data_IF_625790879784
#
_entry.id   IF_625790879784
#
_cell.length_a   1.000
_cell.length_b   1.000
_cell.length_c   1.000
_cell.angle_alpha   90.00
_cell.angle_beta   90.00
_cell.angle_gamma   90.00
#
_symmetry.space_group_name_H-M   'P 1'
#
loop_
_entity.id
_entity.type
_entity.pdbx_description
1 polymer ?
#
# COMPACT_ATOMS: atom_id res chain seq x y z
N UNK A 1 -20.00 1.43 3.01
CA UNK A 1 -18.65 0.35 2.41
C UNK A 1 -20.40 -0.37 1.14
N UNK A 2 -21.29 -0.34 0.74
CA UNK A 2 -21.82 -0.03 -0.14
C UNK A 2 -22.57 0.71 -1.22
N UNK A 3 -22.39 0.78 -2.76
CA UNK A 3 -23.17 1.30 -3.36
C UNK A 3 -24.64 1.11 -3.72
N UNK A 4 -25.29 1.72 -4.60
CA UNK A 4 -26.71 1.08 -5.17
C UNK A 4 -26.02 0.93 -6.36
N UNK A 5 -26.01 -0.39 -6.86
CA UNK A 5 -25.10 -1.07 -8.06
C UNK A 5 -26.30 -1.22 -9.44
N UNK A 6 -26.17 -0.82 -10.72
CA UNK A 6 -26.96 -1.44 -11.62
C UNK A 6 -25.86 -1.58 -12.77
N UNK A 7 -26.78 -2.87 -13.75
CA UNK A 7 -26.06 -3.14 -15.06
C UNK A 7 -24.66 -3.68 -15.30
N UNK A 8 -24.03 -4.28 -13.93
CA UNK A 8 -23.43 -4.90 -13.74
C UNK A 8 -22.97 -6.64 -14.67
N UNK A 9 -22.02 -6.42 -15.20
CA UNK A 9 -21.55 -7.72 -16.28
C UNK A 9 -20.37 -8.28 -15.67
N UNK A 10 -20.56 -9.57 -14.73
CA UNK A 10 -19.52 -9.82 -14.63
C UNK A 10 -18.24 -10.42 -15.55
N UNK A 11 -17.53 -9.80 -15.78
CA UNK A 11 -16.43 -10.24 -17.13
C UNK A 11 -14.73 -9.96 -16.64
N UNK A 12 -14.40 -9.22 -15.76
CA UNK A 12 -12.77 -8.72 -15.18
C UNK A 12 -12.77 -7.72 -15.68
N UNK A 13 -13.20 -6.56 -16.72
CA UNK A 13 -13.09 -5.84 -17.19
C UNK A 13 -13.24 -4.41 -16.64
N UNK A 14 -14.14 -4.28 -15.84
CA UNK A 14 -14.78 -2.92 -14.76
C UNK A 14 -14.73 -1.70 -15.82
N UNK A 15 -15.62 -2.21 -16.49
CA UNK A 15 -15.63 -1.11 -17.81
C UNK A 15 -17.06 -0.70 -17.63
N UNK A 16 -17.91 -1.46 -16.71
CA UNK A 16 -19.81 -0.96 -16.60
C UNK A 16 -19.40 0.25 -15.98
N UNK A 17 -20.43 1.16 -16.28
CA UNK A 17 -20.67 2.57 -16.07
C UNK A 17 -20.71 2.81 -14.45
N UNK A 18 -21.18 1.32 -13.54
CA UNK A 18 -21.20 1.57 -11.98
C UNK A 18 -19.63 2.00 -11.64
N UNK A 19 -19.06 0.78 -12.20
CA UNK A 19 -17.47 1.12 -11.80
C UNK A 19 -16.15 1.79 -12.03
N UNK A 20 -16.32 2.51 -13.37
CA UNK A 20 -16.26 3.92 -13.61
C UNK A 20 -16.67 5.20 -12.81
N UNK A 21 -18.18 5.16 -11.93
CA UNK A 21 -18.71 6.47 -11.42
C UNK A 21 -18.51 5.84 -10.39
N UNK A 22 -18.25 4.55 -9.16
CA UNK A 22 -18.47 4.07 -8.17
C UNK A 22 -18.16 4.95 -7.02
N UNK A 23 -19.33 5.31 -6.02
CA UNK A 23 -19.20 6.36 -4.95
C UNK A 23 -18.21 5.88 -4.05
N UNK A 24 -17.65 7.37 -3.72
CA UNK A 24 -16.06 7.23 -2.96
C UNK A 24 -16.14 6.10 -1.41
N UNK A 25 -17.59 6.53 -1.29
CA UNK A 25 -17.76 5.41 0.09
C UNK A 25 -17.95 4.49 0.16
N UNK A 26 -18.03 3.55 -1.24
CA UNK A 26 -18.05 2.18 -1.62
C UNK A 26 -16.77 1.72 -2.14
N UNK A 27 -15.76 2.60 -2.09
CA UNK A 27 -13.79 2.06 -2.63
C UNK A 27 -13.71 2.02 -1.48
N UNK A 28 -12.06 1.26 -1.10
CA UNK A 28 -11.32 1.47 -0.02
C UNK A 28 -10.14 0.40 -0.50
N UNK A 29 -9.40 0.58 0.19
CA UNK A 29 -7.65 0.11 0.20
C UNK A 29 -7.20 -1.01 1.33
N UNK A 30 -6.32 -2.00 0.92
CA UNK A 30 -6.28 -2.51 1.91
C UNK A 30 -4.71 -2.15 2.61
N UNK A 31 -4.07 -2.91 3.92
CA UNK A 31 -3.61 -2.39 4.35
C UNK A 31 -2.29 -3.50 5.05
N UNK A 32 -0.88 -3.64 5.45
CA UNK A 32 -0.69 -4.77 5.48
C UNK A 32 -1.20 -5.45 6.89
N UNK A 33 -1.17 -6.67 7.00
CA UNK A 33 -1.76 -7.09 8.32
C UNK A 33 -1.52 -7.21 9.42
N UNK A 34 0.24 -7.40 9.74
CA UNK A 34 0.43 -7.24 11.37
C UNK A 34 0.49 -5.52 11.35
N UNK A 35 0.95 -4.87 10.66
CA UNK A 35 1.25 -3.71 10.93
C UNK A 35 0.29 -2.28 11.07
N UNK A 36 -0.25 -2.53 9.77
CA UNK A 36 -1.32 -1.74 9.31
C UNK A 36 -0.48 -0.55 8.27
N UNK A 37 0.62 -0.96 8.16
CA UNK A 37 1.47 -0.04 6.76
C UNK A 37 0.63 -0.24 5.73
N UNK A 38 1.40 0.30 4.58
CA UNK A 38 1.38 0.15 3.29
C UNK A 38 2.12 -0.83 2.47
N UNK A 39 1.17 -1.92 1.82
CA UNK A 39 1.97 -3.12 1.34
C UNK A 39 2.44 -2.43 -0.13
N UNK A 40 3.60 -2.96 -0.32
CA UNK A 40 4.33 -3.00 -1.23
C UNK A 40 4.45 -2.88 -3.09
N UNK A 41 3.04 -4.19 -3.00
CA UNK A 41 1.97 -4.24 -4.22
C UNK A 41 0.11 -4.09 -3.44
N UNK A 42 0.41 -2.73 -3.74
CA UNK A 42 -1.36 -1.86 -3.38
C UNK A 42 -2.66 -3.02 -3.54
N UNK A 43 -3.56 -3.53 -3.23
CA UNK A 43 -4.96 -3.65 -3.48
C UNK A 43 -5.98 -2.23 -3.24
N UNK A 44 -6.79 -2.26 -4.24
CA UNK A 44 -8.22 -1.45 -4.05
C UNK A 44 -9.47 -2.04 -4.81
N UNK A 45 -10.53 -1.88 -3.95
CA UNK A 45 -12.00 -2.26 -4.36
C UNK A 45 -12.70 -1.79 -4.19
N UNK A 46 -13.34 -1.98 -5.02
CA UNK A 46 -14.70 -1.36 -5.34
C UNK A 46 -16.19 -2.08 -4.37
N UNK A 47 -17.28 -2.15 -4.26
CA UNK A 47 -17.81 -2.49 -3.89
C UNK A 47 -19.57 -1.67 -4.43
N UNK A 48 -20.65 -2.81 -4.37
CA UNK A 48 -21.96 -2.91 -4.97
C UNK A 48 -23.17 -3.89 -4.74
N UNK A 49 -24.23 -3.17 -4.64
CA UNK A 49 -25.64 -4.10 -4.13
C UNK A 49 -26.40 -4.42 -5.05
N UNK A 50 -27.30 -5.11 -5.67
CA UNK A 50 -28.00 -4.95 -6.66
C UNK A 50 -29.25 -6.26 -6.73
N UNK A 51 -30.30 -5.73 -6.11
CA UNK A 51 -31.80 -6.53 -5.96
C UNK A 51 -30.85 -7.62 -4.75
N UNK A 52 -30.59 -8.92 -4.59
CA UNK A 52 -30.24 -9.94 -4.19
C UNK A 52 -28.92 -10.65 -4.17
N UNK A 53 -27.93 -9.25 -4.69
CA UNK A 53 -26.74 -9.54 -4.97
C UNK A 53 -25.61 -8.97 -4.68
N UNK A 54 -24.66 -9.25 -4.52
CA UNK A 54 -23.71 -8.53 -3.39
C UNK A 54 -21.94 -8.93 -4.48
N UNK A 55 -21.91 -7.08 -4.95
CA UNK A 55 -20.79 -7.54 -5.79
C UNK A 55 -19.36 -6.90 -5.58
N UNK A 56 -18.29 -7.43 -5.68
CA UNK A 56 -16.87 -6.71 -5.50
C UNK A 56 -16.46 -6.46 -6.36
N UNK A 57 -15.31 -5.51 -6.88
CA UNK A 57 -14.12 -5.34 -7.77
C UNK A 57 -12.95 -5.20 -7.68
N UNK A 58 -11.81 -6.17 -7.14
CA UNK A 58 -11.00 -5.77 -6.51
C UNK A 58 -9.78 -5.93 -7.53
N UNK A 59 -8.61 -4.34 -7.49
CA UNK A 59 -7.55 -4.93 -8.19
C UNK A 59 -6.23 -4.79 -7.24
N UNK A 60 -5.54 -5.71 -7.84
CA UNK A 60 -4.22 -6.73 -7.50
C UNK A 60 -2.82 -5.80 -7.78
N UNK A 61 -2.74 -5.05 -7.76
CA UNK A 61 -1.34 -3.90 -8.06
C UNK A 61 -0.12 -5.27 -7.76
N UNK A 62 0.43 -5.76 -9.26
CA UNK A 62 1.77 -6.61 -9.22
C UNK A 62 3.04 -5.92 -10.03
N UNK A 63 4.34 -6.36 -9.94
CA UNK A 63 5.13 -5.83 -10.46
C UNK A 63 4.86 -6.41 -11.87
N UNK A 64 4.94 -5.69 -13.10
CA UNK A 64 4.90 -5.55 -14.06
C UNK A 64 6.09 -7.02 -15.17
N UNK A 65 5.39 -7.95 -15.55
CA UNK A 65 5.71 -8.79 -16.16
C UNK A 65 6.38 -10.25 -15.20
N UNK A 66 6.40 -9.91 -13.79
CA UNK A 66 5.89 -11.22 -12.89
C UNK A 66 5.37 -12.40 -13.06
N UNK A 67 5.42 -13.11 -13.17
CA UNK A 67 4.56 -14.32 -12.94
C UNK A 67 3.76 -14.50 -11.50
N UNK A 68 2.21 -14.94 -11.77
CA UNK A 68 1.59 -14.96 -10.84
C UNK A 68 1.37 -16.61 -10.39
N UNK A 69 1.61 -16.72 -8.51
CA UNK A 69 1.42 -17.88 -7.78
C UNK A 69 0.39 -18.92 -8.24
N UNK A 70 -0.22 -19.09 -8.96
CA UNK A 70 -1.64 -19.99 -9.19
C UNK A 70 -1.51 -21.16 -8.95
N UNK A 71 -1.38 -21.52 -7.54
CA UNK A 71 -1.37 -23.28 -7.24
C UNK A 71 -2.33 -24.25 -6.94
N UNK A 72 -3.54 -23.51 -6.79
CA UNK A 72 -5.09 -24.03 -6.87
C UNK A 72 -5.18 -24.34 -8.57
N UNK A 73 -5.84 -25.46 -9.07
CA UNK A 73 -6.02 -26.14 -10.52
C UNK A 73 -7.77 -26.33 -10.52
N UNK A 74 -8.31 -26.18 -9.66
CA UNK A 74 -9.97 -26.46 -10.00
C UNK A 74 -10.68 -25.96 -8.85
N UNK A 75 -11.90 -25.51 -8.58
CA UNK A 75 -12.79 -25.15 -6.95
C UNK A 75 -12.51 -25.98 -6.05
N UNK A 76 -12.51 -25.39 -5.23
CA UNK A 76 -12.65 -26.23 -3.93
C UNK A 76 -10.34 -27.05 -3.67
N UNK A 77 -9.98 -26.33 -4.55
CA UNK A 77 -8.35 -26.95 -4.09
C UNK A 77 -7.40 -26.18 -3.31
N UNK A 78 -7.58 -26.44 -1.90
CA UNK A 78 -7.04 -26.02 -0.84
C UNK A 78 -5.37 -25.50 -1.09
N UNK A 79 -4.66 -25.92 -2.50
CA UNK A 79 -3.80 -25.79 -2.70
C UNK A 79 -3.37 -23.67 -3.14
N UNK A 80 -4.69 -23.48 -2.90
CA UNK A 80 -4.97 -22.01 -3.32
C UNK A 80 -3.87 -20.83 -2.08
N UNK A 81 -4.32 -21.73 -0.69
CA UNK A 81 -3.26 -21.17 0.70
C UNK A 81 -2.08 -20.83 0.26
N UNK A 82 -1.18 -21.69 -0.75
CA UNK A 82 0.15 -21.67 -1.33
C UNK A 82 0.48 -21.01 -2.22
N UNK A 83 -0.58 -19.94 -2.76
CA UNK A 83 -0.83 -18.84 -4.14
C UNK A 83 -0.99 -17.77 -3.80
N UNK A 84 -1.31 -16.94 -4.58
CA UNK A 84 -1.71 -15.68 -5.13
C UNK A 84 -3.60 -15.89 -4.49
N UNK A 85 -4.08 -15.22 -3.65
CA UNK A 85 -5.41 -15.23 -3.35
C UNK A 85 -5.83 -13.97 -3.10
N UNK A 86 -6.86 -13.31 -3.29
CA UNK A 86 -7.66 -12.60 -2.39
C UNK A 86 -8.68 -13.52 -1.52
N UNK A 87 -9.22 -13.00 -0.06
CA UNK A 87 -10.03 -14.28 0.58
C UNK A 87 -11.35 -12.58 0.98
N UNK A 88 -12.56 -13.11 0.55
CA UNK A 88 -13.34 -12.46 1.82
C UNK A 88 -14.25 -12.88 2.76
N UNK A 89 -13.84 -12.31 3.64
CA UNK A 89 -14.69 -12.97 5.13
C UNK A 89 -15.88 -12.14 5.14
N UNK A 90 -16.86 -12.48 5.22
CA UNK A 90 -18.06 -12.08 5.42
C UNK A 90 -19.44 -12.79 6.44
N UNK A 91 -19.00 -11.57 7.52
CA UNK A 91 -19.96 -12.28 8.80
C UNK A 91 -21.50 -11.28 8.61
N UNK A 92 -22.49 -12.19 8.51
CA UNK A 92 -23.86 -11.13 8.88
C UNK A 92 -24.78 -11.15 9.79
N UNK A 93 -25.89 -10.66 9.79
CA UNK A 93 -26.54 -10.33 11.09
C UNK A 93 -27.50 -11.59 11.50
N UNK A 94 -27.33 -12.54 10.62
CA UNK A 94 -27.63 -14.42 10.22
C UNK A 94 -27.03 -14.92 11.01
N UNK A 95 -25.64 -15.34 10.41
CA UNK A 95 -24.36 -16.28 10.14
C UNK A 95 -22.89 -15.42 10.97
N UNK A 96 -22.60 -16.63 11.47
CA UNK A 96 -21.35 -16.19 12.21
C UNK A 96 -20.13 -15.66 11.42
N UNK A 97 -19.50 -16.23 10.04
CA UNK A 97 -19.08 -15.67 8.77
C UNK A 97 -18.96 -16.71 7.74
N UNK A 98 -19.15 -16.63 6.83
CA UNK A 98 -18.21 -17.13 5.58
C UNK A 98 -16.74 -16.80 4.67
N UNK A 99 -15.90 -17.67 4.17
CA UNK A 99 -14.97 -17.43 3.76
C UNK A 99 -14.86 -17.92 2.05
N UNK A 100 -14.42 -16.58 0.98
CA UNK A 100 -14.27 -17.08 -0.43
C UNK A 100 -13.10 -16.75 -0.90
N UNK A 101 -12.92 -17.70 -1.11
CA UNK A 101 -11.00 -17.34 -1.59
C UNK A 101 -11.23 -17.32 -3.35
N UNK A 102 -10.29 -16.44 -3.50
CA UNK A 102 -10.28 -16.84 -5.15
C UNK A 102 -8.88 -15.89 -5.57
N UNK A 103 -7.87 -17.15 -6.51
CA UNK A 103 -6.92 -17.22 -7.11
C UNK A 103 -7.21 -16.36 -8.25
N UNK A 104 -5.85 -15.97 -8.59
CA UNK A 104 -5.86 -15.32 -10.07
C UNK A 104 -6.65 -15.40 -11.61
N UNK A 105 -6.14 -17.46 -11.14
CA UNK A 105 -6.73 -17.64 -11.71
C UNK A 105 -8.50 -17.84 -11.96
N UNK A 106 -9.06 -17.38 -11.38
CA UNK A 106 -10.27 -17.67 -11.13
C UNK A 106 -10.69 -18.39 -10.63
N UNK A 107 -9.90 -19.44 -9.76
CA UNK A 107 -10.65 -20.64 -8.96
C UNK A 107 -11.35 -20.23 -7.65
N UNK A 108 -12.45 -21.13 -7.30
CA UNK A 108 -12.90 -20.15 -5.83
C UNK A 108 -12.80 -21.64 -4.78
N UNK A 109 -12.24 -20.89 -3.94
CA UNK A 109 -12.64 -21.91 -2.20
C UNK A 109 -13.50 -21.50 -1.15
N UNK A 110 -14.57 -22.08 -1.21
CA UNK A 110 -15.24 -21.49 -0.03
C UNK A 110 -15.92 -22.39 0.88
N UNK A 111 -15.81 -21.69 2.01
CA UNK A 111 -15.92 -22.40 3.41
C UNK A 111 -17.01 -21.65 4.26
N UNK A 112 -18.26 -22.04 5.00
CA UNK A 112 -18.85 -21.92 5.99
C UNK A 112 -17.90 -21.99 7.33
N UNK A 113 -17.24 -20.73 7.91
CA UNK A 113 -16.59 -20.56 9.25
C UNK A 113 -17.25 -20.81 10.48
N UNK A 114 -18.62 -20.77 10.46
CA UNK A 114 -19.52 -20.94 11.20
C UNK A 114 -20.12 -22.27 11.61
N UNK A 115 -19.66 -22.93 11.22
CA UNK A 115 -19.77 -24.28 11.76
C UNK A 115 -18.70 -25.18 12.09
N UNK A 116 -18.72 -26.33 12.40
CA UNK A 116 -18.00 -27.39 12.88
C UNK A 116 -16.62 -27.48 11.94
N UNK A 117 -15.45 -27.48 12.15
CA UNK A 117 -14.35 -27.52 11.28
C UNK A 117 -14.04 -28.70 10.20
N UNK A 118 -14.80 -29.93 10.32
CA UNK A 118 -14.84 -30.82 9.75
C UNK A 118 -16.09 -30.67 8.81
N UNK A 119 -16.91 -29.51 8.34
CA UNK A 119 -17.93 -29.52 7.82
C UNK A 119 -17.93 -28.12 6.94
N UNK A 120 -16.50 -27.73 7.32
CA UNK A 120 -16.25 -25.93 6.38
C UNK A 120 -16.81 -26.15 4.82
N UNK A 121 -15.91 -26.97 4.46
CA UNK A 121 -16.07 -27.48 2.84
C UNK A 121 -17.12 -27.76 2.04
N UNK A 122 -18.32 -27.72 2.95
CA UNK A 122 -19.25 -28.24 2.76
C UNK A 122 -20.56 -27.75 2.26
N UNK A 123 -20.01 -25.82 2.18
CA UNK A 123 -20.94 -24.90 1.78
C UNK A 123 -20.32 -24.53 0.31
N UNK A 124 -21.11 -23.78 -0.61
CA UNK A 124 -21.08 -23.35 -1.69
C UNK A 124 -21.54 -22.05 -1.94
N UNK A 125 -20.94 -20.90 -2.17
CA UNK A 125 -21.25 -19.61 -2.02
C UNK A 125 -22.01 -19.36 -3.44
N UNK A 126 -22.27 -19.99 -4.28
CA UNK A 126 -22.77 -19.66 -5.71
C UNK A 126 -22.06 -18.79 -6.25
N UNK A 127 -21.01 -18.02 -5.66
CA UNK A 127 -20.87 -16.88 -6.37
C UNK A 127 -19.95 -17.15 -8.14
N UNK A 128 -20.06 -16.13 -8.92
CA UNK A 128 -19.91 -15.65 -10.13
C UNK A 128 -18.51 -15.30 -9.99
N UNK A 129 -17.37 -15.38 -10.65
CA UNK A 129 -16.27 -14.54 -10.91
C UNK A 129 -15.35 -14.58 -12.21
N UNK A 130 -15.23 -14.26 -12.15
CA UNK A 130 -14.56 -13.37 -13.60
C UNK A 130 -13.33 -12.69 -13.43
N UNK A 131 -12.15 -13.26 -13.69
CA UNK A 131 -10.71 -12.58 -13.45
C UNK A 131 -10.36 -12.09 -14.50
N UNK A 132 -9.29 -10.67 -14.40
CA UNK A 132 -8.38 -9.96 -15.47
C UNK A 132 -6.89 -10.15 -15.45
N UNK A 133 -6.09 -11.06 -15.68
CA UNK A 133 -4.72 -10.67 -15.44
C UNK A 133 -4.11 -9.52 -16.88
N UNK A 134 -3.44 -8.47 -16.37
CA UNK A 134 -2.88 -7.31 -17.04
C UNK A 134 -1.13 -7.85 -16.60
N UNK A 135 -0.27 -6.81 -17.17
CA UNK A 135 0.87 -6.51 -17.15
C UNK A 135 1.46 -6.36 -15.84
N UNK A 136 0.85 -5.16 -15.26
CA UNK A 136 1.03 -4.57 -13.61
C UNK A 136 -0.26 -5.15 -12.79
N UNK A 137 -0.88 -5.73 -13.05
CA UNK A 137 -2.18 -5.96 -12.21
C UNK A 137 -2.83 -7.24 -12.64
N UNK A 138 -3.59 -7.71 -11.26
CA UNK A 138 -4.65 -8.66 -12.05
C UNK A 138 -6.29 -8.04 -11.19
N UNK A 139 -7.20 -8.36 -11.82
CA UNK A 139 -8.57 -7.75 -11.12
C UNK A 139 -9.35 -9.35 -10.89
N UNK A 140 -9.98 -9.39 -9.85
CA UNK A 140 -11.33 -10.14 -9.57
C UNK A 140 -12.57 -9.71 -9.56
N UNK A 141 -13.65 -9.83 -10.51
CA UNK A 141 -15.33 -9.27 -10.47
C UNK A 141 -15.69 -10.26 -9.77
N UNK A 142 -16.96 -10.06 -9.12
CA UNK A 142 -17.13 -11.21 -7.73
C UNK A 142 -18.79 -10.93 -7.65
N UNK A 143 -19.67 -11.72 -8.26
CA UNK A 143 -21.02 -11.49 -7.85
C UNK A 143 -21.41 -12.75 -6.76
N UNK A 144 -21.62 -12.45 -5.82
CA UNK A 144 -22.32 -13.21 -4.62
C UNK A 144 -23.50 -12.93 -4.22
N UNK A 145 -24.30 -14.33 -4.49
CA UNK A 145 -25.71 -14.49 -4.31
C UNK A 145 -26.28 -14.28 -2.60
N UNK A 146 -27.30 -13.59 -2.46
CA UNK A 146 -27.49 -13.11 -0.80
C UNK A 146 -28.94 -13.52 -0.87
N UNK A 147 -29.44 -14.52 0.14
CA UNK A 147 -30.46 -15.12 0.57
C UNK A 147 -31.07 -14.63 1.86
N UNK A 148 -32.12 -14.53 2.11
CA UNK A 148 -32.91 -14.52 3.34
C UNK A 148 -33.68 -15.82 3.88
N UNK A 149 -33.49 -16.81 3.15
CA UNK A 149 -34.08 -18.22 3.21
C UNK A 149 -33.29 -19.31 3.94
N UNK A 150 -33.42 -19.53 5.12
CA UNK A 150 -32.57 -20.68 5.44
C UNK A 150 -32.63 -21.88 5.58
N UNK A 151 -33.69 -22.29 4.65
CA UNK A 151 -34.08 -23.23 4.25
C UNK A 151 -32.73 -24.33 3.62
N UNK A 152 -31.84 -23.26 3.24
CA UNK A 152 -31.17 -24.08 1.94
C UNK A 152 -29.54 -23.70 2.76
N UNK A 153 -29.42 -24.00 3.78
CA UNK A 153 -27.97 -23.20 4.71
C UNK A 153 -26.80 -23.63 4.58
N UNK A 154 -26.78 -24.87 3.15
CA UNK A 154 -25.60 -25.16 2.26
C UNK A 154 -25.63 -23.98 0.98
N UNK A 155 -26.11 -22.95 0.93
CA UNK A 155 -25.56 -22.48 -0.06
C UNK A 155 -25.99 -21.05 -0.39
N UNK A 156 -25.02 -20.55 -0.85
CA UNK A 156 -25.73 -18.90 -1.09
C UNK A 156 -25.06 -18.55 0.42
N UNK A 157 -24.43 -17.07 0.50
CA UNK A 157 -24.78 -16.03 2.10
C UNK A 157 -26.16 -15.71 2.38
N UNK A 158 -26.11 -15.96 3.83
CA UNK A 158 -27.89 -15.57 4.48
C UNK A 158 -27.10 -14.53 5.10
N UNK A 159 -28.20 -13.71 4.32
CA UNK A 159 -28.74 -11.72 4.99
C UNK A 159 -29.50 -11.21 4.42
N UNK A 160 -29.45 -9.95 5.49
CA UNK A 160 -30.76 -8.61 4.14
C UNK A 160 -29.48 -8.06 4.13
N UNK A 161 -29.74 -7.36 2.68
CA UNK A 161 -29.09 -5.59 2.64
C UNK A 161 -28.38 -4.82 3.45
N UNK A 162 -26.94 -4.88 4.04
CA UNK A 162 -26.89 -4.46 5.22
C UNK A 162 -26.90 -2.79 5.73
N UNK A 163 -27.74 -2.05 6.75
CA UNK A 163 -27.68 -0.87 6.97
C UNK A 163 -26.86 -0.73 8.11
N UNK A 164 -27.17 1.01 8.27
CA UNK A 164 -26.53 1.51 9.58
C UNK A 164 -26.92 0.62 10.82
N UNK A 165 -28.11 0.35 11.01
CA UNK A 165 -29.01 0.05 11.90
C UNK A 165 -28.61 -1.51 12.34
N UNK A 166 -28.03 -2.44 11.13
CA UNK A 166 -27.92 -4.02 11.32
C UNK A 166 -26.52 -3.95 10.41
N UNK A 167 -25.54 -3.43 10.42
CA UNK A 167 -24.52 -3.61 9.59
C UNK A 167 -23.86 -5.04 9.28
N UNK A 168 -23.34 -5.76 8.39
CA UNK A 168 -22.73 -6.70 8.13
C UNK A 168 -21.00 -6.47 9.03
N UNK A 169 -20.48 -7.58 8.78
CA UNK A 169 -18.93 -7.06 9.40
C UNK A 169 -17.96 -8.23 8.26
N UNK A 170 -16.89 -7.50 7.76
CA UNK A 170 -16.08 -8.10 6.61
C UNK A 170 -14.69 -7.75 6.75
N UNK A 171 -13.95 -8.63 6.25
CA UNK A 171 -12.88 -8.13 5.82
C UNK A 171 -12.28 -8.92 4.56
N UNK A 172 -11.49 -7.56 3.34
CA UNK A 172 -11.18 -8.13 1.93
C UNK A 172 -9.62 -8.02 2.46
N UNK A 173 -9.16 -9.56 1.85
CA UNK A 173 -7.91 -9.54 2.21
C UNK A 173 -7.04 -10.40 1.14
N UNK A 174 -5.86 -10.36 1.01
CA UNK A 174 -4.82 -10.55 -0.25
C UNK A 174 -3.83 -10.99 0.50
N UNK A 175 -3.06 -12.14 -0.18
CA UNK A 175 -2.08 -13.16 -0.23
C UNK A 175 -0.93 -12.84 -1.15
N UNK A 176 -0.23 -12.69 -1.21
CA UNK A 176 0.79 -12.30 -2.25
C UNK A 176 1.88 -13.58 -2.18
N UNK A 177 2.32 -14.48 -2.85
CA UNK A 177 3.65 -15.28 -2.49
C UNK A 177 4.82 -15.15 -3.62
N UNK A 178 5.79 -15.34 -3.09
CA UNK A 178 7.26 -15.41 -4.15
C UNK A 178 8.14 -15.87 -3.63
N UNK A 179 9.18 -16.37 -3.73
CA UNK A 179 10.07 -17.44 -3.57
C UNK A 179 11.41 -16.47 -2.60
N UNK A 180 11.15 -15.23 -2.58
CA UNK A 180 11.67 -14.11 -1.77
C UNK A 180 10.77 -14.08 -0.47
N UNK A 181 9.37 -14.29 -0.20
CA UNK A 181 8.46 -13.56 0.63
C UNK A 181 6.96 -13.85 0.27
N UNK A 182 5.97 -13.42 1.52
CA UNK A 182 4.67 -13.36 1.66
C UNK A 182 4.84 -11.97 2.14
N UNK A 183 3.69 -11.37 1.46
CA UNK A 183 2.81 -9.92 1.70
C UNK A 183 1.55 -10.22 2.15
N UNK A 184 0.87 -9.93 3.15
CA UNK A 184 -0.68 -10.10 3.60
C UNK A 184 -1.27 -8.89 3.53
N UNK A 185 -2.36 -8.62 3.01
CA UNK A 185 -2.93 -7.13 3.37
C UNK A 185 -4.36 -7.55 3.59
N UNK A 186 -5.04 -6.42 4.32
CA UNK A 186 -6.83 -6.31 4.90
C UNK A 186 -6.60 -5.25 4.38
N UNK A 187 -8.57 -5.11 4.39
CA UNK A 187 -8.79 -3.84 4.65
C UNK A 187 -8.98 -3.62 6.29
N UNK A 188 -9.48 -4.47 6.64
CA UNK A 188 -9.28 -4.20 8.35
C UNK A 188 -7.82 -5.25 8.57
N UNK A 189 -6.38 -4.45 8.84
CA UNK A 189 -5.75 -5.34 9.43
C UNK A 189 -5.51 -5.88 11.16
N UNK A 190 -5.44 -7.43 10.97
CA UNK A 190 -5.75 -7.94 12.28
C UNK A 190 -4.91 -7.75 13.33
N UNK A 191 -3.46 -7.38 12.68
CA UNK A 191 -2.61 -7.35 14.12
C UNK A 191 -2.06 -8.57 14.42
N UNK A 192 -2.55 -9.71 13.64
CA UNK A 192 -1.94 -10.92 13.33
C UNK A 192 -0.83 -11.75 12.26
N UNK A 193 -0.88 -12.54 12.35
CA UNK A 193 -0.08 -13.02 11.31
C UNK A 193 -1.20 -13.91 10.39
N UNK A 194 -2.77 -13.73 10.56
CA UNK A 194 -3.78 -14.48 10.06
C UNK A 194 -4.60 -13.69 9.68
N UNK A 195 -5.60 -14.12 8.76
CA UNK A 195 -7.02 -13.07 8.69
C UNK A 195 -7.56 -13.57 9.43
N UNK A 196 -8.00 -14.85 10.16
CA UNK A 196 -9.54 -15.23 10.62
C UNK A 196 -9.36 -14.57 12.33
N UNK A 197 -9.52 -12.87 12.11
CA UNK A 197 -10.10 -12.29 13.64
C UNK A 197 -11.39 -11.82 13.34
N UNK A 198 -12.43 -12.70 13.59
CA UNK A 198 -13.89 -11.58 13.31
C UNK A 198 -14.26 -10.49 14.00
N UNK A 199 -13.63 -10.31 15.15
CA UNK A 199 -13.77 -9.16 16.08
C UNK A 199 -12.98 -7.77 15.49
N UNK A 200 -12.22 -8.01 14.43
CA UNK A 200 -11.61 -7.46 13.68
C UNK A 200 -12.07 -6.67 12.23
N UNK A 201 -13.50 -7.49 11.86
CA UNK A 201 -13.88 -7.21 10.67
C UNK A 201 -14.81 -5.30 10.49
N UNK A 202 -14.60 -5.43 10.01
CA UNK A 202 -14.75 -4.03 9.28
C UNK A 202 -16.48 -3.96 8.84
N UNK A 203 -16.90 -2.93 9.71
CA UNK A 203 -18.40 -2.58 9.45
C UNK A 203 -18.45 -2.37 8.22
N UNK A 204 -19.58 -3.01 7.51
CA UNK A 204 -20.15 -2.70 5.89
C UNK A 204 -22.03 -2.77 6.24
N UNK A 205 -22.13 -1.57 5.50
CA UNK A 205 -23.20 -1.00 5.21
C UNK A 205 -23.10 0.26 4.17
N UNK A 206 -24.92 0.37 3.62
CA UNK A 206 -25.12 1.22 2.71
C UNK A 206 -25.23 2.49 3.89
N UNK A 207 -24.40 3.35 3.36
CA UNK A 207 -23.61 4.81 3.76
C UNK A 207 -22.82 5.63 3.59
N UNK A 208 -22.25 6.90 3.90
CA UNK A 208 -21.40 8.18 3.51
C UNK A 208 -20.51 8.05 4.34
N UNK A 209 -19.86 6.60 4.93
CA UNK A 209 -18.50 6.49 6.10
C UNK A 209 -18.19 5.60 5.28
N UNK A 210 -16.75 6.19 5.92
CA UNK A 210 -15.25 5.51 5.57
C UNK A 210 -14.12 4.92 7.05
N UNK A 211 -15.35 5.41 8.23
CA UNK A 211 -14.72 4.81 8.97
C UNK A 211 -15.12 3.67 9.65
N UNK A 212 -14.43 2.57 9.67
CA UNK A 212 -14.55 1.22 10.07
C UNK A 212 -13.56 0.97 11.41
N UNK A 213 -14.03 1.29 12.29
CA UNK A 213 -13.41 0.99 13.98
C UNK A 213 -13.92 -0.37 14.33
N UNK A 214 -12.95 -1.22 14.15
CA UNK A 214 -13.46 -2.64 14.45
C UNK A 214 -13.97 -2.27 16.10
N UNK A 215 -14.48 -3.34 16.95
CA UNK A 215 -14.98 -2.86 18.60
C UNK A 215 -14.07 -2.46 19.44
N UNK A 216 -14.19 -0.96 19.62
CA UNK A 216 -13.28 -0.22 20.46
C UNK A 216 -12.36 -0.95 21.65
N UNK A 217 -13.10 -1.93 22.13
CA UNK A 217 -12.40 -2.72 23.13
C UNK A 217 -11.34 -3.88 22.73
N UNK A 218 -11.01 -3.88 21.49
CA UNK A 218 -10.12 -4.93 20.43
C UNK A 218 -9.02 -3.70 20.72
N UNK A 219 -8.06 -4.42 21.30
CA UNK A 219 -6.44 -3.68 20.88
C UNK A 219 -5.45 -4.96 20.35
N UNK A 220 -4.91 -4.42 19.57
CA UNK A 220 -3.69 -5.47 18.67
C UNK A 220 -2.05 -4.66 18.58
N UNK A 221 -1.78 -5.28 17.53
CA UNK A 221 -0.25 -4.95 17.67
C UNK A 221 -0.53 -3.59 16.59
N UNK A 222 -1.42 -3.82 15.27
CA UNK A 222 -1.33 -2.92 14.67
C UNK A 222 -1.93 -1.44 15.45
N UNK A 223 -2.86 -1.40 15.81
CA UNK A 223 -3.41 -0.69 16.80
C UNK A 223 -2.36 0.47 17.31
N UNK A 224 -1.93 -0.44 18.18
CA UNK A 224 -0.88 0.40 19.17
C UNK A 224 0.35 0.58 18.40
N UNK A 225 0.84 -0.05 17.39
CA UNK A 225 1.95 0.60 16.38
C UNK A 225 1.51 1.74 15.86
N UNK A 226 0.76 1.87 15.19
CA UNK A 226 0.10 3.50 14.47
C UNK A 226 -0.48 4.70 15.48
N UNK A 227 -0.43 3.96 17.15
CA UNK A 227 -0.11 5.03 17.81
C UNK A 227 1.05 5.78 18.28
N UNK A 228 2.21 4.27 18.56
CA UNK A 228 3.65 4.55 18.42
C UNK A 228 4.00 5.55 17.74
N UNK A 229 3.33 5.45 16.05
CA UNK A 229 3.79 6.22 14.97
C UNK A 229 3.94 7.51 15.34
N UNK A 230 2.29 7.62 15.58
CA UNK A 230 1.40 9.08 15.61
C UNK A 230 2.34 10.08 17.06
N UNK A 231 2.31 9.40 17.87
CA UNK A 231 3.01 9.61 19.20
C UNK A 231 4.38 10.36 18.64
N UNK A 232 4.98 9.47 18.22
CA UNK A 232 6.83 9.52 17.63
C UNK A 232 7.40 9.03 19.23
N UNK A 233 6.89 8.05 19.72
CA UNK A 233 7.77 7.82 21.15
C UNK A 233 8.22 6.30 21.14
N UNK A 234 9.72 6.59 21.16
CA UNK A 234 10.37 5.03 21.10
C UNK A 234 9.81 4.12 22.30
N UNK A 235 10.00 4.66 23.08
CA UNK A 235 9.26 3.96 24.42
C UNK A 235 7.69 3.24 24.21
N UNK A 236 6.90 3.57 23.59
CA UNK A 236 5.92 2.88 22.96
C UNK A 236 6.10 1.62 22.00
N UNK A 237 6.47 2.03 20.98
CA UNK A 237 7.59 0.70 20.56
C UNK A 237 7.89 -0.39 21.02
N UNK A 238 9.10 0.33 21.99
CA UNK A 238 9.21 -1.13 23.10
C UNK A 238 8.62 -1.78 23.67
N UNK A 239 7.77 -1.21 24.04
CA UNK A 239 6.50 -1.62 24.81
C UNK A 239 5.84 -2.94 23.96
N UNK A 240 5.68 -2.65 22.60
CA UNK A 240 5.40 -3.85 21.70
C UNK A 240 6.18 -4.80 21.77
N UNK A 241 7.12 -4.79 21.94
CA UNK A 241 8.20 -5.76 22.07
C UNK A 241 8.47 -6.92 23.21
N UNK A 242 7.28 -6.31 24.48
CA UNK A 242 8.01 -7.32 25.67
C UNK A 242 6.56 -8.00 25.73
N UNK A 243 5.54 -8.10 24.80
CA UNK A 243 4.37 -9.12 24.35
C UNK A 243 5.07 -10.07 23.66
N UNK A 244 3.93 -11.16 23.69
CA UNK A 244 4.07 -12.24 22.61
C UNK A 244 3.46 -11.81 21.32
N UNK A 245 5.09 -11.65 20.06
CA UNK A 245 4.82 -10.62 19.04
C UNK A 245 5.57 -11.57 18.17
N UNK A 246 5.26 -11.49 16.62
CA UNK A 246 6.02 -12.34 15.64
C UNK A 246 7.00 -11.83 15.53
N UNK A 247 8.27 -11.92 14.53
CA UNK A 247 9.52 -11.61 14.18
C UNK A 247 9.54 -9.93 13.42
N UNK A 248 8.16 -10.52 12.52
CA UNK A 248 7.88 -9.06 11.30
C UNK A 248 7.24 -8.10 12.73
N UNK A 249 6.78 -8.31 13.40
CA UNK A 249 6.10 -7.04 14.08
C UNK A 249 7.09 -6.32 15.00
N UNK A 250 7.94 -7.82 15.77
CA UNK A 250 9.61 -6.99 16.80
C UNK A 250 10.00 -6.36 16.07
N UNK A 251 10.66 -6.88 14.71
CA UNK A 251 11.27 -6.08 13.51
C UNK A 251 10.77 -4.20 13.53
N UNK A 252 9.67 -4.67 12.83
CA UNK A 252 8.76 -2.93 12.58
C UNK A 252 8.92 -2.69 13.93
N UNK A 253 8.68 -2.75 15.07
CA UNK A 253 9.05 -2.23 16.18
C UNK A 253 10.23 -1.34 16.52
N UNK A 254 10.93 -2.71 16.20
CA UNK A 254 12.41 -2.10 16.86
C UNK A 254 12.88 -1.34 15.48
N UNK A 255 12.76 -1.34 14.27
CA UNK A 255 13.17 -0.16 13.34
C UNK A 255 12.50 1.41 13.46
N UNK A 256 11.54 1.04 14.24
CA UNK A 256 10.57 2.54 14.36
C UNK A 256 11.35 3.03 15.55
N UNK A 257 11.33 2.60 16.88
CA UNK A 257 12.54 2.37 18.32
C UNK A 257 13.37 3.03 17.44
N UNK A 258 14.85 2.54 16.53
CA UNK A 258 15.82 3.24 16.18
C UNK A 258 16.11 4.38 16.03
N UNK A 259 14.90 4.56 15.08
CA UNK A 259 14.53 5.74 14.37
C UNK A 259 14.31 7.14 15.23
N UNK A 260 13.70 6.88 16.26
CA UNK A 260 12.95 7.69 17.01
C UNK A 260 13.77 7.95 18.50
N UNK A 261 14.94 7.06 18.97
CA UNK A 261 15.93 7.07 19.79
C UNK A 261 16.97 6.89 19.13
N UNK A 262 17.86 7.70 18.65
CA UNK A 262 18.98 7.97 17.72
C UNK A 262 20.53 7.76 18.39
N UNK A 263 20.28 7.73 20.22
CA UNK A 263 21.18 7.90 21.26
C UNK A 263 21.16 6.06 21.86
N UNK A 264 20.34 5.45 21.42
CA UNK A 264 20.41 3.62 21.79
C UNK A 264 20.02 2.90 20.44
N UNK A 265 20.00 3.82 19.15
CA UNK A 265 19.98 3.05 18.13
C UNK A 265 20.39 1.82 17.50
N UNK A 266 21.85 1.78 17.92
CA UNK A 266 22.43 1.20 17.66
C UNK A 266 22.44 -0.11 18.41
N UNK A 267 21.96 -0.25 19.55
CA UNK A 267 21.93 -1.17 20.37
C UNK A 267 20.46 -2.06 20.01
N UNK A 268 19.65 -1.43 19.88
CA UNK A 268 18.25 -1.46 19.20
C UNK A 268 18.01 -2.22 17.64
N UNK A 269 19.03 -1.78 17.02
CA UNK A 269 19.04 -2.90 15.69
C UNK A 269 19.40 -3.91 16.04
N UNK A 270 20.74 -4.23 16.73
CA UNK A 270 20.92 -5.57 16.78
C UNK A 270 20.01 -6.70 17.42
N UNK A 271 19.14 -5.92 17.66
CA UNK A 271 17.56 -7.06 18.49
C UNK A 271 16.73 -7.08 17.25
N UNK A 272 16.75 -6.39 16.43
CA UNK A 272 15.86 -6.91 14.82
C UNK A 272 15.87 -8.18 14.61
N UNK A 273 15.21 -9.20 14.33
CA UNK A 273 15.28 -10.29 14.06
C UNK A 273 15.77 -10.44 12.44
N UNK A 274 14.27 -10.10 11.76
CA UNK A 274 14.66 -9.77 10.27
C UNK A 274 15.81 -8.86 10.00
N UNK A 275 16.91 -10.02 8.98
CA UNK A 275 18.29 -9.61 8.99
C UNK A 275 18.05 -8.23 8.09
N UNK A 276 16.98 -7.98 6.49
CA UNK A 276 17.21 -7.40 5.50
C UNK A 276 16.21 -6.12 6.40
N UNK A 277 15.42 -6.12 7.38
CA UNK A 277 15.07 -5.12 8.27
C UNK A 277 16.35 -4.83 9.07
N UNK A 278 17.23 -5.60 9.54
CA UNK A 278 17.97 -5.08 10.24
C UNK A 278 19.12 -3.94 9.54
N UNK A 279 19.59 -4.75 8.27
CA UNK A 279 20.13 -3.82 7.98
C UNK A 279 19.67 -2.82 7.27
N UNK A 280 18.25 -2.18 6.91
CA UNK A 280 17.97 -0.88 6.40
C UNK A 280 17.70 -0.06 7.52
N UNK A 281 17.66 -0.78 8.89
CA UNK A 281 17.85 0.18 9.87
C UNK A 281 19.28 0.49 10.01
N UNK A 282 20.01 -0.17 9.87
CA UNK A 282 21.44 0.08 10.11
C UNK A 282 21.58 1.73 8.60
N UNK A 283 20.97 1.26 7.71
CA UNK A 283 21.05 2.32 6.71
C UNK A 283 20.38 3.40 7.43
N UNK A 284 19.47 3.35 7.64
CA UNK A 284 18.72 4.68 7.78
C UNK A 284 19.40 5.55 9.13
N UNK A 285 20.06 4.72 9.99
CA UNK A 285 20.75 5.10 10.86
C UNK A 285 22.50 5.98 10.30
N UNK A 286 22.77 5.35 9.35
CA UNK A 286 24.36 5.82 8.91
C UNK A 286 23.53 7.20 8.25
N UNK A 287 22.92 7.13 7.78
CA UNK A 287 22.55 8.28 6.85
C UNK A 287 22.28 9.36 7.65
N UNK A 288 21.24 9.00 9.21
CA UNK A 288 20.97 10.15 10.01
C UNK A 288 21.74 10.89 10.70
N UNK A 289 23.02 10.36 10.67
CA UNK A 289 24.60 10.68 11.14
C UNK A 289 25.45 11.33 10.24
N UNK A 290 24.30 11.43 9.14
CA UNK A 290 25.05 11.79 7.68
C UNK A 290 26.77 11.42 7.26
N UNK A 291 26.47 9.82 7.48
CA UNK A 291 27.36 8.87 7.09
C UNK A 291 26.52 8.14 5.94
N UNK A 292 27.15 8.73 4.73
CA UNK A 292 27.19 7.92 3.36
C UNK A 292 28.25 6.93 2.99
N UNK A 293 29.52 7.43 3.48
CA UNK A 293 30.34 6.98 3.13
C UNK A 293 30.72 5.44 4.02
N UNK A 294 30.58 5.64 5.35
CA UNK A 294 30.19 4.41 5.96
C UNK A 294 28.68 2.91 5.07
N UNK A 295 27.84 4.15 5.11
CA UNK A 295 26.75 2.82 4.03
C UNK A 295 27.40 2.57 3.17
N UNK A 296 28.28 3.04 2.18
CA UNK A 296 28.60 2.29 0.84
C UNK A 296 29.50 1.49 1.36
N UNK A 297 30.63 1.83 2.33
CA UNK A 297 31.39 1.03 2.71
C UNK A 297 30.82 -0.19 3.70
N UNK A 298 29.95 -0.49 3.97
CA UNK A 298 28.92 -1.35 4.63
C UNK A 298 28.26 -2.61 3.14
N UNK A 299 27.70 -1.62 2.18
CA UNK A 299 26.71 -1.98 1.61
C UNK A 299 26.81 -2.13 0.29
N UNK A 300 27.72 -1.33 -0.40
CA UNK A 300 27.96 -1.35 -1.71
C UNK A 300 27.41 -2.92 -2.47
N UNK A 301 28.61 -3.77 -1.97
CA UNK A 301 28.41 -4.98 -2.90
C UNK A 301 27.15 -6.21 -2.27
N UNK A 302 26.29 -5.52 -1.10
CA UNK A 302 24.83 -6.18 -1.46
C UNK A 302 23.92 -6.79 -2.06
N UNK A 303 23.69 -7.58 -2.28
CA UNK A 303 22.62 -8.26 -3.07
C UNK A 303 21.24 -7.76 -2.54
N UNK A 304 20.85 -6.71 -2.78
CA UNK A 304 19.72 -6.36 -1.97
C UNK A 304 18.37 -7.26 -3.19
N UNK A 305 18.56 -8.22 -4.52
CA UNK A 305 17.40 -8.89 -5.00
C UNK A 305 17.00 -9.78 -4.03
N UNK A 306 18.28 -10.52 -3.16
CA UNK A 306 17.83 -11.16 -2.36
C UNK A 306 17.07 -11.06 -0.91
N UNK A 307 17.25 -9.88 -1.04
CA UNK A 307 15.73 -9.20 -0.04
C UNK A 307 14.40 -9.77 0.27
N UNK A 308 13.48 -10.14 0.88
CA UNK A 308 12.25 -10.10 0.56
C UNK A 308 11.81 -8.84 0.14
N UNK A 309 11.10 -9.22 -1.26
CA UNK A 309 10.54 -8.03 -2.08
C UNK A 309 9.74 -6.94 -1.22
N UNK A 310 9.25 -6.77 -0.43
CA UNK A 310 8.12 -6.09 0.54
C UNK A 310 9.42 -5.08 0.78
N UNK A 311 10.58 -5.60 1.48
CA UNK A 311 11.71 -4.47 1.89
C UNK A 311 12.29 -4.10 1.00
N UNK A 312 12.68 -4.62 0.06
CA UNK A 312 14.46 -4.19 -1.20
C UNK A 312 14.21 -3.13 -1.71
N UNK A 313 13.06 -2.49 -1.66
CA UNK A 313 12.76 -1.37 -2.12
C UNK A 313 13.25 -0.29 -1.15
N UNK A 314 13.15 -0.20 0.09
CA UNK A 314 14.04 0.00 1.16
C UNK A 314 15.26 0.03 1.35
N UNK A 315 15.94 -0.66 0.88
CA UNK A 315 17.55 -0.88 0.73
C UNK A 315 18.02 0.24 -0.17
N UNK A 316 17.05 -0.24 -1.75
CA UNK A 316 17.77 0.43 -2.87
C UNK A 316 17.74 1.72 -2.49
N UNK A 317 16.71 2.26 -2.14
CA UNK A 317 16.29 3.73 -1.89
C UNK A 317 17.43 4.20 -1.00
N UNK A 318 18.00 3.76 0.01
CA UNK A 318 18.66 4.37 0.99
C UNK A 318 19.94 3.88 0.90
N UNK A 319 20.26 2.77 -0.32
CA UNK A 319 21.84 2.80 -0.72
C UNK A 319 21.91 3.90 -2.24
N UNK A 320 21.40 4.13 -2.65
CA UNK A 320 20.92 5.22 -4.43
C UNK A 320 20.91 6.36 -3.30
N UNK A 321 20.07 6.78 -2.54
CA UNK A 321 20.46 7.82 -1.47
C UNK A 321 21.50 8.26 -0.91
N UNK A 322 22.45 7.19 -0.65
CA UNK A 322 23.86 7.05 -0.22
C UNK A 322 24.84 7.49 -1.57
N UNK A 323 24.32 7.02 -2.51
CA UNK A 323 25.16 7.57 -3.62
C UNK A 323 24.90 8.69 -4.49
N UNK A 324 23.96 9.58 -4.15
CA UNK A 324 23.89 10.43 -4.16
C UNK A 324 24.11 11.58 -3.96
N UNK A 325 24.36 11.49 -2.48
CA UNK A 325 24.92 12.40 -1.64
C UNK A 325 26.37 12.33 -1.84
N UNK A 326 27.26 11.27 -2.02
CA UNK A 326 28.48 10.86 -2.88
C UNK A 326 28.92 11.42 -4.26
N UNK A 327 28.18 11.46 -4.46
CA UNK A 327 27.89 11.75 -6.14
C UNK A 327 28.05 10.96 -6.95
N UNK A 328 27.55 9.74 -6.65
CA UNK A 328 27.69 8.69 -7.87
C UNK A 328 27.01 8.46 -8.55
N UNK A 329 26.92 9.56 -9.43
CA UNK A 329 25.60 9.57 -10.19
C UNK A 329 24.59 8.41 -10.96
N UNK A 330 25.67 7.53 -11.46
CA UNK A 330 25.52 6.13 -12.09
C UNK A 330 24.51 5.08 -11.34
N UNK A 331 25.30 5.13 -10.01
CA UNK A 331 25.37 4.25 -9.16
C UNK A 331 23.92 4.44 -8.52
N UNK A 332 23.60 6.01 -8.05
CA UNK A 332 22.33 6.17 -7.69
C UNK A 332 20.95 5.61 -8.18
N UNK A 333 21.22 6.22 -9.70
CA UNK A 333 20.66 6.01 -11.06
C UNK A 333 19.46 4.27 -10.94
N UNK A 334 20.89 3.80 -11.04
CA UNK A 334 20.18 2.58 -10.39
C UNK A 334 19.54 1.69 -9.90
N UNK A 335 20.21 1.88 -8.15
CA UNK A 335 19.06 1.82 -6.88
C UNK A 335 18.01 2.57 -7.00
N UNK A 336 18.05 3.73 -7.26
CA UNK A 336 16.53 4.36 -7.32
C UNK A 336 15.67 4.16 -8.38
N UNK A 337 16.06 3.76 -9.45
CA UNK A 337 15.33 3.13 -10.42
C UNK A 337 14.89 2.06 -9.82
N UNK A 338 15.02 0.67 -9.49
CA UNK A 338 14.77 -0.17 -8.90
C UNK A 338 14.19 -0.27 -7.57
N UNK A 339 14.64 0.90 -6.93
CA UNK A 339 13.80 1.30 -5.62
C UNK A 339 11.79 1.64 -5.96
N UNK A 340 11.76 2.47 -7.30
CA UNK A 340 11.09 2.49 -7.03
C UNK A 340 9.67 0.83 -7.74
N UNK A 341 10.18 0.17 -8.20
CA UNK A 341 9.72 -0.80 -8.24
C UNK A 341 9.53 -1.44 -7.32
N UNK A 342 9.96 -1.48 -6.07
CA UNK A 342 9.11 -1.91 -4.93
C UNK A 342 9.32 -0.78 -4.04
N UNK A 343 8.39 0.01 -3.78
CA UNK A 343 7.54 1.08 -2.77
C UNK A 343 6.36 1.13 -3.04
N UNK A 344 5.61 0.98 -2.67
CA UNK A 344 4.01 1.39 -2.65
C UNK A 344 3.73 2.31 -1.88
N UNK A 345 4.29 2.90 -0.61
CA UNK A 345 4.21 4.34 -0.27
C UNK A 345 4.18 5.34 -0.80
N UNK A 346 3.16 5.75 -1.51
CA UNK A 346 3.55 7.33 -1.78
C UNK A 346 4.51 8.12 -1.61
N UNK A 347 4.34 8.58 -0.66
CA UNK A 347 5.21 9.66 0.11
C UNK A 347 6.75 9.18 -0.53
N UNK A 348 7.16 8.05 0.04
CA UNK A 348 8.57 7.33 0.12
C UNK A 348 8.61 7.28 -1.47
N UNK A 349 7.75 6.94 -2.36
CA UNK A 349 7.56 7.15 -3.84
C UNK A 349 8.35 8.16 -4.24
N UNK A 350 7.64 9.69 -3.85
CA UNK A 350 7.78 10.99 -3.78
C UNK A 350 9.09 11.25 -3.82
N UNK A 351 9.89 10.86 -2.58
CA UNK A 351 11.19 10.88 -2.06
C UNK A 351 12.01 10.55 -3.10
N UNK A 352 11.80 9.21 -3.05
CA UNK A 352 12.41 8.64 -4.41
C UNK A 352 12.26 9.10 -5.77
N UNK A 353 11.62 9.81 -6.21
CA UNK A 353 11.12 10.45 -7.70
C UNK A 353 12.12 11.68 -7.18
N UNK A 354 11.96 12.02 -6.24
CA UNK A 354 12.54 13.52 -6.10
C UNK A 354 14.36 13.82 -5.95
N UNK A 355 14.89 12.70 -5.53
CA UNK A 355 15.94 12.23 -5.20
C UNK A 355 16.32 11.56 -6.50
N UNK A 356 15.90 10.75 -7.41
CA UNK A 356 16.25 10.44 -8.82
C UNK A 356 16.21 11.74 -9.74
N UNK A 357 15.58 12.47 -9.80
CA UNK A 357 15.48 13.79 -10.30
C UNK A 357 16.63 14.82 -10.31
N UNK A 358 16.80 14.73 -8.74
CA UNK A 358 18.06 15.71 -8.52
C UNK A 358 19.19 15.13 -8.71
N UNK A 359 19.46 13.62 -8.74
CA UNK A 359 20.69 12.75 -9.11
C UNK A 359 20.94 13.10 -10.81
N UNK A 360 19.62 12.90 -11.63
CA UNK A 360 19.65 13.30 -13.30
C UNK A 360 19.81 14.56 -13.44
N UNK A 361 19.64 15.62 -12.72
CA UNK A 361 19.88 17.68 -13.29
C UNK A 361 21.15 17.82 -12.69
N UNK A 362 21.91 17.08 -11.22
CA UNK A 362 22.98 17.56 -10.89
C UNK A 362 24.20 17.06 -10.72
N UNK A 363 23.99 15.20 -10.97
CA UNK A 363 25.66 14.19 -11.60
C UNK A 363 24.77 13.40 -12.65
N UNK A 364 24.19 13.43 -13.83
CA UNK A 364 24.19 13.00 -14.52
C UNK A 364 24.17 14.09 -16.15
N UNK A 365 23.60 15.27 -15.22
CA UNK A 365 23.36 16.77 -15.97
C UNK A 365 22.58 16.09 -17.30
N UNK A 366 21.27 15.43 -17.03
CA UNK A 366 20.57 14.89 -18.19
C UNK A 366 19.47 16.09 -17.47
N UNK A 367 19.09 17.29 -18.14
CA UNK A 367 17.95 18.12 -17.52
C UNK A 367 16.80 17.27 -18.25
N UNK A 368 16.59 16.81 -19.35
CA UNK A 368 15.70 16.33 -19.96
C UNK A 368 15.07 14.82 -19.14
N UNK A 369 15.51 13.98 -18.99
CA UNK A 369 15.22 12.99 -17.73
C UNK A 369 14.93 13.50 -15.93
N UNK A 370 15.50 14.60 -15.90
CA UNK A 370 15.39 15.55 -14.68
C UNK A 370 14.03 15.99 -14.67
N UNK A 371 13.82 16.73 -15.91
CA UNK A 371 12.36 17.53 -15.30
C UNK A 371 11.27 16.27 -15.78
N UNK A 372 11.53 15.27 -16.86
CA UNK A 372 10.38 14.42 -16.60
C UNK A 372 10.21 13.41 -15.20
N UNK A 373 11.64 13.37 -14.68
CA UNK A 373 10.94 12.95 -13.32
C UNK A 373 10.70 13.76 -11.82
N UNK A 374 10.70 14.94 -11.98
CA UNK A 374 10.61 15.86 -11.58
C UNK A 374 8.99 16.44 -11.22
N UNK A 375 8.51 16.30 -12.62
CA UNK A 375 7.00 16.46 -12.86
C UNK A 375 6.29 15.31 -12.66
N UNK A 376 6.99 13.74 -12.40
CA UNK A 376 6.29 12.84 -12.31
C UNK A 376 6.33 12.92 -10.34
N UNK A 377 6.58 13.68 -9.71
CA UNK A 377 5.97 14.26 -8.32
C UNK A 377 5.12 14.73 -8.69
N UNK A 378 4.29 15.44 -9.24
CA UNK A 378 3.33 16.62 -9.00
C UNK A 378 2.38 16.16 -10.25
N UNK A 379 2.55 15.22 -10.75
CA UNK A 379 1.40 15.11 -11.71
C UNK A 379 -0.01 14.55 -10.90
N UNK A 380 -0.70 14.49 -11.79
CA UNK A 380 -2.24 14.36 -11.20
C UNK A 380 -2.80 15.32 -10.45
N UNK A 381 -1.74 15.94 -9.47
CA UNK A 381 -2.00 16.67 -8.31
C UNK A 381 -2.31 18.00 -8.75
N UNK A 382 -3.76 18.32 -8.34
CA UNK A 382 -5.02 19.39 -8.14
C UNK A 382 -4.19 20.38 -7.38
N UNK A 383 -3.72 20.06 -5.98
CA UNK A 383 -3.41 20.84 -4.98
C UNK A 383 -1.68 20.16 -4.61
N UNK A 384 -0.99 21.59 -4.26
CA UNK A 384 0.72 21.30 -3.99
C UNK A 384 0.81 21.58 -2.43
N UNK A 385 1.50 20.64 -1.67
CA UNK A 385 1.43 20.70 -0.21
C UNK A 385 2.44 20.07 0.51
N UNK A 386 3.01 18.98 -0.24
CA UNK A 386 4.63 18.64 0.53
C UNK A 386 6.05 19.28 0.26
N UNK A 387 6.73 18.51 1.06
CA UNK A 387 8.08 19.39 0.56
C UNK A 387 8.61 18.83 -0.91
N UNK A 388 8.23 17.39 -0.67
CA UNK A 388 8.74 16.93 -2.44
C UNK A 388 8.04 17.65 -3.24
N UNK A 389 7.08 17.78 -3.52
CA UNK A 389 6.09 18.55 -4.48
C UNK A 389 7.09 19.97 -4.78
N UNK A 390 7.07 20.59 -3.28
CA UNK A 390 7.34 21.86 -3.62
C UNK A 390 8.86 21.72 -4.53
N UNK A 391 10.05 21.23 -3.95
CA UNK A 391 11.24 21.49 -4.32
C UNK A 391 11.29 21.06 -5.87
N UNK A 392 10.57 19.97 -6.20
CA UNK A 392 9.66 19.39 -7.83
C UNK A 392 9.60 20.63 -8.70
N UNK A 393 8.92 21.39 -8.20
CA UNK A 393 7.95 22.53 -8.78
C UNK A 393 9.82 23.57 -9.15
N UNK A 394 10.23 23.59 -8.01
CA UNK A 394 11.39 24.78 -7.95
C UNK A 394 12.14 23.65 -8.87
N UNK A 395 12.41 22.62 -9.08
CA UNK A 395 13.51 21.77 -9.76
C UNK A 395 13.50 22.02 -11.61
N UNK A 396 11.80 21.72 -11.76
CA UNK A 396 10.93 22.18 -13.20
C UNK A 396 11.54 23.55 -13.71
N UNK A 397 11.35 24.56 -12.39
CA UNK A 397 11.66 26.18 -12.94
C UNK A 397 12.96 26.12 -13.30
N UNK A 398 13.88 25.74 -12.65
CA UNK A 398 15.17 26.10 -12.71
C UNK A 398 15.46 25.22 -14.49
N UNK A 399 15.25 24.36 -14.45
CA UNK A 399 15.72 23.48 -15.75
C UNK A 399 14.93 24.29 -16.91
N UNK A 400 13.37 24.71 -17.09
CA UNK A 400 13.06 25.67 -18.01
C UNK A 400 13.36 26.65 -18.11
N UNK A 401 13.94 27.70 -16.74
CA UNK A 401 14.87 28.56 -16.50
C UNK A 401 16.05 28.62 -17.99
N UNK A 402 16.90 27.43 -17.96
CA UNK A 402 18.09 27.11 -18.29
C UNK A 402 17.63 26.85 -20.52
N UNK A 403 16.74 26.90 -20.53
CA UNK A 403 16.21 26.29 -21.52
C UNK A 403 15.62 27.61 -22.21
N UNK A 404 15.31 29.02 -21.43
CA UNK A 404 14.69 30.24 -22.36
C UNK A 404 13.17 30.03 -21.66
N UNK A 405 12.57 28.87 -21.42
CA UNK A 405 11.06 29.03 -21.08
C UNK A 405 10.65 29.45 -20.13
N UNK A 406 11.00 30.52 -19.75
CA UNK A 406 10.86 31.57 -18.89
C UNK A 406 9.18 31.88 -18.24
N UNK A 407 7.99 31.57 -19.62
CA UNK A 407 6.83 31.96 -19.07
C UNK A 407 6.40 31.10 -18.08
N UNK A 408 6.71 29.79 -18.49
CA UNK A 408 6.75 27.82 -18.54
C UNK A 408 6.89 27.79 -16.71
N UNK A 409 8.02 28.27 -16.31
CA UNK A 409 8.87 28.44 -15.54
C UNK A 409 7.94 28.98 -14.09
N UNK A 410 7.68 30.25 -14.75
CA UNK A 410 6.66 31.13 -13.62
C UNK A 410 5.17 30.31 -13.52
N UNK A 411 4.74 29.68 -14.73
CA UNK A 411 3.33 28.82 -14.12
C UNK A 411 3.53 27.49 -13.51
N UNK A 412 5.04 26.95 -13.82
CA UNK A 412 5.18 25.49 -12.60
C UNK A 412 5.01 26.44 -11.38
N UNK A 413 6.11 27.45 -10.99
CA UNK A 413 5.93 28.06 -9.68
C UNK A 413 4.79 28.43 -9.21
N UNK A 414 3.78 28.76 -9.71
CA UNK A 414 2.27 29.48 -9.47
C UNK A 414 1.37 28.17 -8.85
N UNK A 415 1.82 26.98 -9.48
CA UNK A 415 1.19 26.18 -8.69
C UNK A 415 1.47 25.70 -7.11
N UNK A 416 2.24 26.01 -6.88
CA UNK A 416 2.98 25.99 -4.93
C UNK A 416 1.81 27.02 -4.34
N UNK A 417 0.68 27.94 -5.28
CA UNK A 417 -0.40 29.02 -4.46
C UNK A 417 0.01 29.79 -3.17
N UNK A 418 0.89 30.36 -4.27
CA UNK A 418 1.47 31.82 -3.07
C UNK A 418 0.15 32.55 -2.43
N UNK A 419 -1.09 32.73 -2.37
CA UNK A 419 -1.69 33.15 -1.72
C UNK A 419 -2.12 32.17 -0.52
N UNK A 420 -2.14 30.83 -0.32
CA UNK A 420 -2.28 30.21 0.74
C UNK A 420 -1.30 29.76 1.44
N UNK A 421 0.14 29.36 0.65
CA UNK A 421 1.31 29.44 1.13
C UNK A 421 2.35 30.13 2.04
N UNK A 422 2.38 29.86 3.37
CA UNK A 422 3.25 30.09 4.22
C UNK A 422 4.70 29.55 5.00
N UNK A 423 5.54 30.50 5.34
CA UNK A 423 6.40 29.76 6.00
C UNK A 423 7.92 29.72 4.96
N UNK A 424 9.11 29.10 5.48
CA UNK A 424 9.83 28.91 4.57
C UNK A 424 9.83 28.39 2.99
N UNK A 425 8.74 27.84 2.40
CA UNK A 425 8.54 27.24 1.33
C UNK A 425 8.16 28.29 0.52
N UNK A 426 7.43 29.47 1.10
CA UNK A 426 6.61 30.83 0.68
C UNK A 426 7.98 31.55 0.12
N UNK A 427 8.54 31.65 1.45
CA UNK A 427 10.32 32.32 0.38
C UNK A 427 10.82 31.82 -0.06
N UNK A 428 11.47 30.46 -0.49
CA UNK A 428 11.85 29.87 -1.36
C UNK A 428 11.34 29.92 -2.81
N UNK A 429 9.66 29.66 -3.13
CA UNK A 429 9.33 30.05 -3.98
C UNK A 429 9.59 31.54 -4.62
N UNK A 430 9.57 32.42 -3.58
CA UNK A 430 9.01 33.58 -3.98
C UNK A 430 10.85 33.74 -4.54
N UNK A 431 11.50 33.58 -3.69
CA UNK A 431 13.18 33.40 -4.89
C UNK A 431 13.46 32.55 -5.65
N UNK A 432 12.67 31.37 -6.13
CA UNK A 432 12.94 31.22 -7.38
C UNK A 432 12.12 32.01 -8.63
N UNK A 433 10.88 32.72 -8.14
CA UNK A 433 10.44 33.33 -8.80
C UNK A 433 10.93 34.61 -9.66
N UNK A 434 12.06 35.13 -8.31
CA UNK A 434 12.59 36.49 -8.74
C UNK A 434 14.41 35.73 -9.30
N UNK A 435 14.50 34.60 -9.30
CA UNK A 435 15.98 34.39 -10.29
C UNK A 435 15.06 34.01 -11.51
N UNK A 436 14.18 33.66 -11.83
CA UNK A 436 13.39 33.71 -12.87
C UNK A 436 13.33 34.82 -13.82
N UNK A 437 12.33 35.45 -13.05
CA UNK A 437 12.48 37.21 -13.76
C UNK A 437 14.01 37.62 -13.60
N UNK A 438 15.15 37.43 -13.09
CA UNK A 438 16.43 38.24 -13.14
C UNK A 438 17.01 37.53 -14.66
N UNK A 439 16.71 36.08 -14.41
CA UNK A 439 17.44 35.39 -15.63
C UNK A 439 16.35 36.04 -17.50
N UNK A 440 15.71 36.43 -17.33
CA UNK A 440 14.69 36.63 -18.24
C UNK A 440 14.98 38.11 -18.98
N UNK A 441 16.34 38.99 -18.11
CA UNK A 441 16.16 40.58 -18.63
C UNK A 441 18.03 40.46 -19.02
#
# INVERSE_FOLDING_TARGET
LVGDARDIVVDGQLDDAYWQNCPTAATGRLRELQTGGIPTFGTSFQAGWQGNQLYFAIRCDEHPGEPLNNTATRDDDQAIWYGDAIELEIETEMHSYYQIAISPSGVVVDLDRGIPKGQWFGWDSQAEVATHVSDDHWVAEIRIPVSQDENDPLHQVIGSKPTQSLPWHINICRQRIRDDGQELSALSPTGTAGFHEPLKFAHFYDGRSHRFDADPTVTDFAIRFREAERERQASLCLKLTDTKVSDFQRSAALELAARLDPEHAETLITRIPIDAVRKTARMQFLLANRDPAALIAEFDTEDLSTWPFWKRGSGHYLRGRAHYLLKSGAAAERDLTTALEFTGDPRTRDETRLTTAQNREFHLQDDSAAFAAYQAVVEGRSRIGSANEFAALQGMARILTRRGEFDEALRVLNRADLSNLKGTWRDNILKSIEAVQAARQ
#
